data_IF_945911142380
#
_entry.id   IF_945911142380
#
_cell.length_a   1.000
_cell.length_b   1.000
_cell.length_c   1.000
_cell.angle_alpha   90.00
_cell.angle_beta   90.00
_cell.angle_gamma   90.00
#
_symmetry.space_group_name_H-M   'P 1'
#
loop_
_entity.id
_entity.type
_entity.pdbx_description
1 polymer ?
#
# COMPACT_ATOMS: atom_id res chain seq x y z
N UNK A 1 5.01 5.21 -10.46
CA UNK A 1 6.21 5.04 -9.94
C UNK A 1 6.85 4.14 -11.14
N UNK A 2 8.08 4.15 -11.11
CA UNK A 2 9.51 3.43 -11.78
C UNK A 2 9.37 2.08 -11.12
N UNK A 3 9.55 0.92 -12.18
CA UNK A 3 9.73 -0.38 -11.34
C UNK A 3 10.73 -0.32 -10.15
N UNK A 4 11.87 0.29 -10.33
CA UNK A 4 12.53 0.16 -8.53
C UNK A 4 12.18 0.53 -7.34
N UNK A 5 11.15 1.51 -7.62
CA UNK A 5 10.55 2.07 -6.74
C UNK A 5 9.53 1.42 -6.13
N UNK A 6 9.17 0.05 -6.76
CA UNK A 6 7.85 -0.95 -6.20
C UNK A 6 8.66 -2.15 -5.43
N UNK A 7 10.14 -2.01 -6.01
CA UNK A 7 11.10 -3.69 -5.02
C UNK A 7 10.96 -2.69 -3.75
N UNK A 8 11.93 -1.38 -3.30
CA UNK A 8 12.18 -1.12 -2.86
C UNK A 8 10.78 -0.69 -1.31
N UNK A 9 9.83 -0.80 -2.01
CA UNK A 9 8.42 -0.49 -1.42
C UNK A 9 8.14 -1.75 -0.58
N UNK A 10 8.64 -3.21 -1.44
CA UNK A 10 8.19 -4.52 -0.53
C UNK A 10 8.89 -4.86 0.04
N UNK A 11 10.58 -4.00 0.86
CA UNK A 11 10.73 -4.41 1.93
C UNK A 11 10.65 -3.56 2.81
N UNK A 12 9.78 -2.72 2.62
CA UNK A 12 8.90 -1.55 3.98
C UNK A 12 8.25 -2.23 4.63
N UNK A 13 8.06 -2.03 6.26
CA UNK A 13 6.68 -2.14 6.92
C UNK A 13 5.53 -1.71 6.35
N UNK A 14 4.76 -2.40 7.09
CA UNK A 14 2.98 -1.62 6.84
C UNK A 14 2.76 -0.21 7.35
N UNK A 15 3.78 -0.43 8.57
CA UNK A 15 3.32 1.40 9.01
C UNK A 15 4.65 2.43 8.43
N UNK A 16 5.58 1.91 7.91
CA UNK A 16 5.95 2.89 6.68
C UNK A 16 4.90 3.43 5.44
N UNK A 17 4.34 1.91 4.84
CA UNK A 17 3.06 2.27 3.50
C UNK A 17 2.49 3.06 4.04
N UNK A 18 1.60 3.08 5.45
CA UNK A 18 1.06 3.64 5.95
C UNK A 18 0.97 5.46 5.97
N UNK A 19 2.49 5.63 5.93
CA UNK A 19 2.90 7.17 6.25
C UNK A 19 2.93 7.69 4.91
N UNK A 20 3.31 6.45 4.31
CA UNK A 20 3.41 7.17 2.23
C UNK A 20 2.05 7.46 2.02
N UNK A 21 1.15 6.79 2.50
CA UNK A 21 -0.19 6.65 1.90
C UNK A 21 -0.39 7.88 3.02
N UNK A 22 -0.50 8.08 3.81
CA UNK A 22 -0.93 10.32 4.38
C UNK A 22 -0.27 10.94 3.56
N UNK A 23 0.68 10.63 3.51
CA UNK A 23 1.85 12.11 2.61
C UNK A 23 0.96 11.75 1.18
N UNK A 24 1.21 10.65 0.69
CA UNK A 24 0.14 10.99 -0.76
C UNK A 24 -1.44 11.63 -0.92
N UNK A 25 -1.83 11.37 0.25
CA UNK A 25 -3.64 11.76 0.03
C UNK A 25 -3.15 12.94 0.50
N UNK A 26 -2.51 13.82 1.07
CA UNK A 26 -2.14 15.33 1.31
C UNK A 26 -2.13 15.97 0.15
N UNK A 27 -0.50 15.27 -0.58
CA UNK A 27 -0.43 15.86 -2.00
C UNK A 27 -1.52 15.76 -2.80
N UNK A 28 -2.22 14.54 -2.74
CA UNK A 28 -3.25 14.13 -3.74
C UNK A 28 -4.34 15.87 -3.71
N UNK A 29 -4.73 16.12 -2.61
CA UNK A 29 -5.72 17.13 -1.99
C UNK A 29 -5.26 18.52 -2.20
N UNK A 30 -3.79 18.89 -2.14
CA UNK A 30 -3.41 20.06 -2.71
C UNK A 30 -2.97 20.27 -3.85
N UNK A 31 -2.35 19.19 -4.99
CA UNK A 31 -2.60 18.84 -6.38
C UNK A 31 -3.78 19.58 -6.85
N UNK A 32 -4.98 18.97 -6.09
CA UNK A 32 -6.36 18.77 -6.53
C UNK A 32 -6.84 20.73 -6.49
N UNK A 33 -6.49 20.60 -5.40
CA UNK A 33 -6.60 22.28 -5.05
C UNK A 33 -6.09 23.62 -6.38
N UNK A 34 -4.37 23.13 -6.27
CA UNK A 34 -3.73 23.90 -7.58
C UNK A 34 -4.08 23.59 -8.83
N UNK A 35 -5.36 22.79 -8.99
CA UNK A 35 -5.54 21.95 -10.50
C UNK A 35 -7.12 22.81 -10.54
N UNK A 36 -8.13 22.95 -9.11
CA UNK A 36 -9.20 23.69 -9.40
C UNK A 36 -8.79 25.35 -9.66
N UNK A 37 -7.67 25.84 -9.03
CA UNK A 37 -7.39 27.04 -8.85
C UNK A 37 -6.82 27.24 -10.22
N UNK A 38 -6.71 27.04 -10.96
CA UNK A 38 -5.94 27.19 -12.24
C UNK A 38 -4.36 27.39 -12.23
N UNK A 39 -3.76 27.33 -10.94
CA UNK A 39 -2.56 27.32 -10.38
C UNK A 39 -1.68 26.02 -10.93
N UNK A 40 -1.75 25.33 -11.48
CA UNK A 40 -1.15 24.29 -12.14
C UNK A 40 -1.74 24.04 -13.48
N UNK A 41 -1.03 23.90 -14.45
CA UNK A 41 -1.12 23.46 -16.44
C UNK A 41 -1.24 21.41 -16.23
N UNK A 42 -0.31 21.16 -15.03
CA UNK A 42 -0.28 19.78 -14.84
C UNK A 42 -1.35 18.95 -14.38
N UNK A 43 -2.14 18.72 -15.04
CA UNK A 43 -3.38 17.27 -14.98
C UNK A 43 -3.08 16.21 -14.85
N UNK A 44 -1.70 15.50 -14.88
CA UNK A 44 -1.07 14.67 -15.03
C UNK A 44 -0.90 14.09 -13.49
N UNK A 45 -0.60 15.03 -12.47
CA UNK A 45 0.13 14.95 -11.53
C UNK A 45 -1.19 13.96 -10.37
N UNK A 46 -2.36 14.81 -10.49
CA UNK A 46 -3.10 14.02 -9.57
C UNK A 46 -3.45 12.40 -10.36
N UNK A 47 -3.62 12.09 -11.54
CA UNK A 47 -3.61 10.72 -12.09
C UNK A 47 -2.31 9.87 -11.47
N UNK A 48 -1.08 10.14 -11.41
CA UNK A 48 0.05 9.58 -11.59
C UNK A 48 0.13 9.27 -9.51
N UNK A 49 -0.25 10.59 -8.91
CA UNK A 49 -0.60 10.41 -7.25
C UNK A 49 -1.49 9.09 -6.95
N UNK A 50 -3.07 8.94 -7.48
CA UNK A 50 -3.67 8.33 -7.09
C UNK A 50 -3.25 6.95 -7.89
N UNK A 51 -2.51 6.45 -8.93
CA UNK A 51 -1.76 5.58 -9.53
C UNK A 51 -0.80 4.86 -8.38
N UNK A 52 -0.24 5.51 -7.60
CA UNK A 52 0.89 5.70 -6.78
C UNK A 52 0.20 4.92 -5.24
N UNK A 53 -0.96 5.94 -4.98
CA UNK A 53 -1.44 5.60 -3.90
C UNK A 53 -2.51 3.67 -3.95
N UNK A 54 -3.06 3.09 -5.23
CA UNK A 54 -3.28 2.02 -5.43
C UNK A 54 -2.78 0.93 -5.37
N UNK A 55 -1.18 1.41 -5.79
CA UNK A 55 -0.02 0.52 -5.92
C UNK A 55 0.19 0.34 -4.38
N UNK A 56 0.39 1.48 -3.41
CA UNK A 56 0.87 1.35 -2.20
C UNK A 56 -0.71 0.39 -1.13
N UNK A 57 -1.92 0.33 -1.81
CA UNK A 57 -2.74 -0.13 -1.12
C UNK A 57 -2.79 -1.88 -1.49
N UNK A 58 -2.26 -2.16 -2.89
CA UNK A 58 -2.28 -3.26 -3.01
C UNK A 58 -1.12 -3.99 -2.22
N UNK A 59 -0.21 -3.20 -2.21
CA UNK A 59 0.96 -3.69 -1.61
C UNK A 59 1.05 -4.79 -0.11
N UNK A 60 0.11 -3.36 0.94
CA UNK A 60 -0.58 -3.50 1.88
C UNK A 60 -1.76 -4.61 2.03
N UNK A 61 -2.48 -4.96 0.57
CA UNK A 61 -3.27 -5.88 0.87
C UNK A 61 -2.75 -6.93 0.61
N UNK A 62 -1.52 -7.32 -0.37
CA UNK A 62 -0.82 -8.48 -0.09
C UNK A 62 0.05 -8.91 0.61
N UNK A 63 0.68 -7.79 1.38
CA UNK A 63 1.20 -8.55 2.75
C UNK A 63 0.62 -8.86 3.60
N UNK A 64 -0.94 -7.98 4.05
CA UNK A 64 -1.93 -8.72 5.08
C UNK A 64 -2.71 -9.96 4.82
N UNK A 65 -2.72 -9.82 3.76
CA UNK A 65 -3.30 -11.90 2.73
C UNK A 65 -1.99 -12.72 3.28
N UNK A 66 -0.89 -12.54 2.95
CA UNK A 66 -0.08 -13.18 3.19
C UNK A 66 0.19 -13.63 4.48
N UNK A 67 0.27 -12.79 5.44
CA UNK A 67 0.23 -13.03 6.77
C UNK A 67 -1.52 -13.55 7.67
N UNK A 68 -2.33 -13.77 7.11
CA UNK A 68 -3.25 -14.17 7.20
C UNK A 68 -3.27 -15.75 6.66
N UNK A 69 -3.14 -15.95 5.44
CA UNK A 69 -2.30 -17.53 5.63
C UNK A 69 -1.50 -18.08 6.26
N UNK A 70 -0.35 -17.74 6.54
CA UNK A 70 0.34 -17.86 7.31
C UNK A 70 -0.75 -18.19 8.66
N UNK A 71 -1.12 -17.17 8.99
CA UNK A 71 -1.42 -17.65 10.52
C UNK A 71 -2.19 -18.85 10.64
N UNK A 72 -3.68 -18.78 9.65
CA UNK A 72 -4.09 -20.25 9.23
C UNK A 72 -3.23 -20.99 9.12
N UNK A 73 -2.56 -21.21 8.40
CA UNK A 73 -1.39 -22.62 8.33
C UNK A 73 -0.55 -22.91 9.73
N UNK A 74 -0.51 -21.53 10.35
CA UNK A 74 0.26 -22.74 11.73
C UNK A 74 -1.15 -23.11 13.02
N UNK A 75 -2.39 -21.83 13.12
CA UNK A 75 -3.23 -22.68 13.92
C UNK A 75 -3.69 -24.50 13.25
N UNK A 76 -3.47 -24.79 11.97
CA UNK A 76 -4.14 -26.22 11.39
C UNK A 76 -2.73 -27.08 11.76
N UNK A 77 -1.78 -26.39 12.32
CA UNK A 77 -0.68 -27.44 12.39
C UNK A 77 -0.36 -27.24 13.96
N UNK A 78 -1.01 -26.82 15.25
CA UNK A 78 -1.44 -27.03 16.10
C UNK A 78 -2.43 -27.76 16.61
N UNK A 79 -3.27 -27.72 15.62
CA UNK A 79 -4.70 -28.50 16.03
C UNK A 79 -4.36 -30.15 15.23
N UNK A 80 -3.79 -30.54 14.47
CA UNK A 80 -3.38 -32.09 13.76
C UNK A 80 -2.35 -32.37 15.10
N UNK A 81 -1.21 -31.45 15.88
CA UNK A 81 -0.48 -32.15 16.60
C UNK A 81 -1.20 -32.51 18.22
N UNK A 82 -2.31 -31.79 18.36
CA UNK A 82 -2.91 -32.05 19.56
C UNK A 82 -3.80 -33.33 19.47
N UNK A 83 -4.31 -33.51 18.38
CA UNK A 83 -5.43 -34.52 17.54
C UNK A 83 -4.84 -36.19 18.19
N UNK A 84 -2.82 -36.25 17.34
CA UNK A 84 -2.41 -36.70 17.50
C UNK A 84 -1.90 -37.57 19.29
N UNK A 85 -2.04 -36.92 20.30
CA UNK A 85 -1.78 -37.10 21.21
C UNK A 85 -2.49 -37.69 22.28
#
# INVERSE_FOLDING_TARGET
>A
MKKKDLDQLKSKTVAEFQKSLSELEKEKTEQVLNLKMGKTKNVHVVSKIKKDIAQIKTLVRIKTLAQEYAKENNELKKETQHATS
#
